data_IF_646685422875
#
_entry.id   IF_646685422875
#
_cell.length_a   1.000
_cell.length_b   1.000
_cell.length_c   1.000
_cell.angle_alpha   90.00
_cell.angle_beta   90.00
_cell.angle_gamma   90.00
#
_symmetry.space_group_name_H-M   'P 1'
#
loop_
_entity.id
_entity.type
_entity.pdbx_description
1 polymer ?
#
# COMPACT_ATOMS: atom_id res chain seq x y z
N UNK A 1 28.01 4.15 8.33
CA UNK A 1 28.99 3.90 6.94
C UNK A 1 27.64 3.74 5.61
N UNK A 2 27.56 4.76 4.80
CA UNK A 2 26.86 4.21 3.52
C UNK A 2 27.13 2.33 3.07
N UNK A 3 28.48 2.30 3.22
CA UNK A 3 28.57 0.58 2.90
C UNK A 3 28.21 -0.40 3.29
N UNK A 4 27.67 -0.04 4.68
CA UNK A 4 27.06 -1.31 5.65
C UNK A 4 25.46 -1.10 5.17
N UNK A 5 24.85 0.30 5.10
CA UNK A 5 23.81 0.44 4.28
C UNK A 5 23.29 -0.36 3.25
N UNK A 6 24.41 -0.32 2.20
CA UNK A 6 23.98 -0.59 1.31
C UNK A 6 23.85 -2.35 1.20
N UNK A 7 25.42 -2.76 1.95
CA UNK A 7 24.53 -4.44 2.13
C UNK A 7 23.91 -4.93 3.06
N UNK A 8 23.22 -3.78 3.85
CA UNK A 8 21.77 -4.28 4.39
C UNK A 8 20.36 -4.27 3.38
N UNK A 9 20.63 -3.61 2.24
CA UNK A 9 19.81 -3.45 0.96
C UNK A 9 19.93 -4.55 0.02
N UNK A 10 20.56 -5.84 0.69
CA UNK A 10 20.07 -6.53 -0.63
C UNK A 10 18.51 -7.07 -0.62
N UNK A 11 18.05 -6.99 0.68
CA UNK A 11 16.69 -7.49 0.71
C UNK A 11 15.93 -6.51 0.97
N UNK A 12 15.75 -5.39 0.67
CA UNK A 12 14.90 -4.31 1.34
C UNK A 12 14.97 -3.39 -0.40
N UNK A 13 13.73 -2.81 -0.79
CA UNK A 13 12.78 -2.20 -1.67
C UNK A 13 13.32 -1.03 -1.10
N UNK A 14 13.77 -0.38 -1.24
CA UNK A 14 14.13 1.71 -1.68
C UNK A 14 12.39 2.17 -2.21
N UNK A 15 12.39 3.55 -2.22
CA UNK A 15 11.19 4.49 -3.05
C UNK A 15 11.03 4.37 -3.94
N UNK A 16 12.57 4.28 -4.83
CA UNK A 16 12.80 4.54 -6.18
C UNK A 16 12.26 2.81 -6.74
N UNK A 17 12.43 1.81 -6.31
CA UNK A 17 12.60 0.60 -6.84
C UNK A 17 10.83 0.27 -6.86
N UNK A 18 10.57 0.91 -5.63
CA UNK A 18 9.04 0.70 -5.64
C UNK A 18 8.33 1.39 -6.53
N UNK A 19 8.41 2.86 -6.79
CA UNK A 19 8.37 3.66 -7.26
C UNK A 19 8.09 3.12 -8.88
N UNK A 20 9.46 2.00 -9.31
CA UNK A 20 9.70 1.62 -10.29
C UNK A 20 8.54 0.23 -10.70
N UNK A 21 8.38 -0.48 -9.83
CA UNK A 21 7.46 -1.88 -9.58
C UNK A 21 5.89 -1.18 -9.96
N UNK A 22 5.76 0.01 -9.20
CA UNK A 22 3.92 0.30 -9.68
C UNK A 22 3.60 0.73 -10.93
N UNK A 23 4.93 1.83 -11.46
CA UNK A 23 5.32 2.69 -12.33
C UNK A 23 5.24 1.42 -13.63
N UNK A 24 5.63 -0.19 -13.76
CA UNK A 24 5.68 -1.32 -14.50
C UNK A 24 4.31 -1.48 -14.47
N UNK A 25 3.45 -1.88 -13.79
CA UNK A 25 2.84 -2.76 -13.24
C UNK A 25 1.21 -1.79 -13.69
N UNK A 26 1.67 -0.61 -14.15
CA UNK A 26 0.62 0.50 -14.19
C UNK A 26 0.86 0.42 -16.07
N UNK A 27 1.83 0.44 -16.32
CA UNK A 27 2.49 0.43 -18.21
C UNK A 27 1.77 -1.37 -18.73
N UNK A 28 1.83 -2.18 -17.11
CA UNK A 28 0.89 -3.06 -18.14
C UNK A 28 -0.69 -3.11 -18.47
N UNK A 29 -1.06 -1.99 -17.72
CA UNK A 29 -2.38 -2.21 -17.92
C UNK A 29 -3.08 -1.55 -18.56
N UNK A 30 -2.32 -1.02 -19.13
CA UNK A 30 -2.42 0.14 -20.49
C UNK A 30 -3.30 -0.28 -21.13
N UNK A 31 -3.14 -1.14 -21.59
CA UNK A 31 -3.82 -2.47 -22.94
C UNK A 31 -5.43 -2.47 -21.99
N UNK A 32 -5.60 -2.81 -21.04
CA UNK A 32 -6.57 -3.50 -20.05
C UNK A 32 -7.70 -2.37 -19.81
N UNK A 33 -7.04 -1.03 -19.54
CA UNK A 33 -7.90 0.00 -19.08
C UNK A 33 -7.68 1.31 -19.86
N UNK A 34 -8.45 2.13 -19.74
CA UNK A 34 -9.14 3.51 -20.20
C UNK A 34 -7.24 4.43 -19.91
N UNK A 35 -6.67 5.38 -21.02
CA UNK A 35 -6.20 6.11 -20.49
C UNK A 35 -6.61 6.90 -19.02
N UNK A 36 -7.67 7.28 -19.06
CA UNK A 36 -7.72 8.25 -17.81
C UNK A 36 -8.14 6.54 -16.73
N UNK A 37 -8.31 5.81 -16.46
CA UNK A 37 -8.65 4.57 -15.43
C UNK A 37 -6.78 4.64 -14.91
N UNK A 38 -5.83 5.00 -16.25
CA UNK A 38 -4.75 4.39 -16.19
C UNK A 38 -4.14 5.56 -15.19
N UNK A 39 -4.38 6.94 -15.21
CA UNK A 39 -4.19 7.95 -14.56
C UNK A 39 -4.66 7.60 -13.09
N UNK A 40 -5.58 7.47 -12.83
CA UNK A 40 -6.22 7.11 -11.60
C UNK A 40 -5.77 6.32 -10.55
N UNK A 41 -4.99 5.28 -11.53
CA UNK A 41 -4.46 4.20 -10.99
C UNK A 41 -2.76 4.99 -10.19
N UNK A 42 -2.35 5.18 -11.09
CA UNK A 42 -1.58 6.13 -10.29
C UNK A 42 -1.39 7.15 -9.34
N UNK A 43 -2.30 7.66 -8.96
CA UNK A 43 -2.81 8.60 -8.03
C UNK A 43 -3.53 7.87 -7.19
N UNK A 44 -4.17 6.86 -7.31
CA UNK A 44 -4.41 5.73 -6.15
C UNK A 44 -3.11 4.91 -5.36
N UNK A 45 -2.41 4.93 -5.96
CA UNK A 45 -1.06 4.69 -5.19
C UNK A 45 0.03 5.92 -4.64
N UNK A 46 0.04 7.30 -5.26
CA UNK A 46 0.20 8.28 -4.34
C UNK A 46 -0.77 8.68 -3.47
N UNK A 47 -2.11 8.96 -3.30
CA UNK A 47 -2.98 8.59 -2.17
C UNK A 47 -3.05 7.97 -1.20
N UNK A 48 -2.35 6.24 -1.37
CA UNK A 48 -2.72 5.48 -0.65
C UNK A 48 -1.06 5.69 -0.06
N UNK A 49 0.08 6.12 -0.29
CA UNK A 49 1.50 6.41 0.19
C UNK A 49 1.16 7.44 1.21
N UNK A 50 0.25 8.28 0.45
CA UNK A 50 0.31 9.70 1.82
C UNK A 50 -0.99 9.26 2.69
N UNK A 51 -1.93 8.29 2.37
CA UNK A 51 -2.97 7.96 3.68
C UNK A 51 -1.72 7.27 5.19
N UNK A 52 -0.88 6.21 4.08
CA UNK A 52 0.23 5.53 4.80
C UNK A 52 0.98 6.23 5.72
N UNK A 53 1.20 6.98 5.07
CA UNK A 53 2.96 8.12 5.44
C UNK A 53 1.97 8.88 6.73
N UNK A 54 0.83 9.37 6.69
CA UNK A 54 0.06 10.43 7.67
C UNK A 54 -0.12 9.39 8.89
N UNK A 55 -0.57 7.93 8.43
CA UNK A 55 -0.78 7.30 10.05
C UNK A 55 0.15 7.19 10.79
N UNK A 56 1.38 6.63 10.22
CA UNK A 56 2.83 6.63 10.69
C UNK A 56 3.20 7.96 11.50
N UNK A 57 2.96 8.99 10.97
CA UNK A 57 3.40 10.27 11.77
C UNK A 57 2.47 10.25 12.76
N UNK A 58 1.54 10.12 12.74
CA UNK A 58 0.34 10.28 13.93
C UNK A 58 0.84 9.15 14.92
N UNK A 59 1.16 7.79 14.24
CA UNK A 59 1.39 7.42 15.05
C UNK A 59 2.96 7.59 16.38
N UNK A 60 3.48 7.98 15.77
CA UNK A 60 4.84 8.55 16.24
C UNK A 60 4.27 9.75 17.00
N UNK A 61 3.79 10.54 16.67
CA UNK A 61 3.77 11.64 18.04
C UNK A 61 2.84 11.51 18.78
N UNK A 62 2.24 9.96 19.24
CA UNK A 62 1.59 9.42 20.05
C UNK A 62 2.78 8.20 21.10
N UNK A 63 4.29 8.55 20.67
CA UNK A 63 5.08 8.23 21.20
C UNK A 63 5.02 5.94 21.00
N UNK A 64 4.81 6.14 19.37
CA UNK A 64 5.01 4.47 18.88
C UNK A 64 6.82 4.69 18.11
N UNK A 65 7.47 4.17 18.79
CA UNK A 65 8.61 4.10 18.25
C UNK A 65 9.01 2.62 16.69
N UNK A 66 9.72 2.56 16.19
CA UNK A 66 9.48 1.66 15.30
C UNK A 66 9.02 0.19 15.51
N UNK A 67 9.64 -0.48 16.71
CA UNK A 67 9.21 -1.00 17.02
C UNK A 67 8.05 -1.57 17.76
N UNK A 68 7.39 -0.54 18.56
CA UNK A 68 5.87 -0.52 18.56
C UNK A 68 4.78 -0.15 17.28
N UNK A 69 5.26 0.59 16.47
CA UNK A 69 4.80 0.49 14.96
C UNK A 69 4.43 -0.83 14.00
N UNK A 70 5.41 -2.45 14.62
CA UNK A 70 4.96 -3.59 14.15
C UNK A 70 3.67 -4.43 15.34
N UNK A 71 3.58 -3.82 15.95
CA UNK A 71 2.43 -4.31 16.93
C UNK A 71 0.88 -3.96 15.99
N UNK A 72 0.97 -2.61 15.52
CA UNK A 72 0.00 -2.22 14.67
C UNK A 72 -0.76 -3.69 14.03
N UNK A 73 -2.00 -3.81 14.01
CA UNK A 73 -3.05 -4.64 13.73
C UNK A 73 -4.17 -4.76 13.62
N UNK A 74 -4.81 -5.36 12.95
CA UNK A 74 -6.12 -5.03 12.78
C UNK A 74 -6.80 -6.05 13.80
N UNK A 75 -6.25 -7.27 14.39
CA UNK A 75 -7.09 -7.66 15.71
C UNK A 75 -6.64 -7.13 17.10
N UNK A 76 -6.14 -6.05 16.82
CA UNK A 76 -6.14 -5.39 18.06
C UNK A 76 -7.26 -4.16 17.69
N UNK A 77 -8.49 -4.30 18.32
CA UNK A 77 -9.76 -3.67 18.47
C UNK A 77 -9.34 -2.51 18.69
N UNK A 78 -9.29 -1.87 20.17
CA UNK A 78 -9.19 -0.84 20.83
C UNK A 78 -7.74 0.05 19.49
N UNK A 79 -6.98 -0.68 19.46
CA UNK A 79 -6.22 0.36 18.74
C UNK A 79 -6.96 0.60 17.42
N UNK A 80 -7.61 0.05 16.66
CA UNK A 80 -8.27 0.18 15.59
C UNK A 80 -8.99 1.35 16.13
N UNK A 81 -9.52 1.31 16.59
CA UNK A 81 -11.40 1.98 17.10
C UNK A 81 -10.26 3.33 17.16
N UNK A 82 -9.22 3.79 18.22
CA UNK A 82 -8.26 4.54 18.29
C UNK A 82 -7.79 5.32 17.32
N UNK A 83 -7.32 4.82 16.19
CA UNK A 83 -6.88 5.31 15.06
C UNK A 83 -7.80 5.62 14.10
N UNK A 84 -8.81 5.05 14.26
CA UNK A 84 -9.93 5.59 12.84
C UNK A 84 -10.80 6.72 14.02
N UNK A 85 -10.33 6.97 14.93
CA UNK A 85 -11.40 7.86 15.82
C UNK A 85 -10.74 9.45 15.40
N UNK A 86 -9.45 9.46 15.21
CA UNK A 86 -8.78 10.31 15.61
C UNK A 86 -8.24 10.70 13.72
N UNK A 87 -8.02 9.84 13.08
CA UNK A 87 -7.38 9.74 11.47
C UNK A 87 -8.76 9.72 10.50
N UNK A 88 -9.61 8.78 10.61
CA UNK A 88 -10.70 8.81 10.05
C UNK A 88 -10.34 7.12 9.43
N UNK A 89 -9.25 6.32 9.05
CA UNK A 89 -8.99 5.08 9.03
C UNK A 89 -8.07 4.50 9.56
N UNK A 90 -7.75 2.93 9.54
CA UNK A 90 -6.93 2.17 9.77
C UNK A 90 -6.23 1.68 9.07
N UNK A 91 -4.99 1.55 8.67
CA UNK A 91 -4.05 0.67 8.34
C UNK A 91 -3.21 -0.51 9.25
N UNK A 92 -2.96 -1.74 9.00
CA UNK A 92 -2.60 -2.62 9.82
C UNK A 92 -0.12 -2.56 9.48
N UNK A 93 -0.25 -2.86 10.33
CA UNK A 93 1.95 -2.31 9.51
C UNK A 93 2.10 -3.47 8.52
N UNK A 94 1.66 -4.39 8.47
CA UNK A 94 1.58 -5.17 7.47
C UNK A 94 1.21 -4.28 5.55
N UNK A 95 0.25 -3.64 6.15
CA UNK A 95 -0.40 -2.65 4.91
C UNK A 95 0.40 -1.44 4.56
N UNK A 96 1.25 -0.98 5.27
CA UNK A 96 1.77 0.66 5.00
C UNK A 96 2.78 0.42 4.02
N UNK A 97 3.16 1.46 3.39
CA UNK A 97 3.42 1.67 2.12
C UNK A 97 5.09 1.61 2.57
N UNK A 98 5.31 2.24 3.86
CA UNK A 98 7.47 1.73 4.16
C UNK A 98 7.02 0.61 4.53
N UNK A 99 6.07 -0.67 5.17
CA UNK A 99 6.55 -1.80 5.18
C UNK A 99 6.94 -2.92 3.82
N UNK A 100 6.05 -2.03 2.89
CA UNK A 100 6.11 -2.67 1.37
C UNK A 100 7.81 -2.41 0.71
N UNK A 101 8.24 -1.49 1.32
CA UNK A 101 9.96 -0.68 0.89
C UNK A 101 10.62 -1.62 1.28
N UNK A 102 10.29 -2.69 2.73
CA UNK A 102 11.15 -3.87 3.78
C UNK A 102 10.77 -4.96 2.92
N UNK A 103 9.69 -4.79 2.02
CA UNK A 103 10.08 -6.34 1.26
C UNK A 103 10.98 -7.10 0.81
N UNK A 104 11.00 -6.25 -0.24
CA UNK A 104 12.29 -6.53 -1.40
C UNK A 104 11.55 -7.64 -2.45
N UNK A 105 11.75 -8.46 -3.01
CA UNK A 105 11.21 -9.52 -3.51
C UNK A 105 10.20 -10.34 -2.92
N UNK A 106 9.45 -10.33 -1.74
CA UNK A 106 8.28 -10.78 -1.42
C UNK A 106 7.27 -9.83 -1.56
N UNK A 107 7.37 -8.63 -1.86
CA UNK A 107 6.37 -7.96 -2.76
C UNK A 107 6.03 -8.23 -3.42
N UNK A 108 4.55 -7.81 -3.88
CA UNK A 108 3.87 -8.39 -4.72
C UNK A 108 2.42 -7.86 -4.92
N UNK A 109 1.70 -8.04 -6.18
CA UNK A 109 0.46 -7.25 -6.12
C UNK A 109 -0.40 -8.03 -5.04
N UNK A 110 -0.56 -8.61 -4.60
CA UNK A 110 -1.67 -9.39 -3.58
C UNK A 110 -1.36 -8.43 -2.59
N UNK A 111 -0.23 -7.86 -2.32
CA UNK A 111 -0.21 -7.24 -1.26
C UNK A 111 -0.89 -5.72 -0.92
N UNK A 112 -0.69 -5.21 -2.12
CA UNK A 112 -1.45 -4.44 -2.45
C UNK A 112 -2.83 -4.53 -2.51
N UNK A 113 -3.67 -5.54 -3.29
CA UNK A 113 -4.86 -5.90 -3.14
C UNK A 113 -5.37 -6.16 -2.11
N UNK A 114 -4.44 -6.97 -1.31
CA UNK A 114 -5.13 -7.23 0.26
C UNK A 114 -4.88 -5.78 0.86
N UNK A 115 -4.13 -4.85 1.25
CA UNK A 115 -4.03 -3.75 1.50
C UNK A 115 -5.38 -2.89 1.37
N UNK A 116 -5.51 -2.79 0.29
CA UNK A 116 -7.05 -1.53 -0.47
C UNK A 116 -8.21 -2.51 0.04
N UNK A 117 -8.22 -3.68 0.27
CA UNK A 117 -9.23 -4.33 0.68
C UNK A 117 -9.52 -4.44 1.93
N UNK A 118 -8.48 -4.41 3.00
CA UNK A 118 -8.22 -4.15 4.41
C UNK A 118 -8.91 -2.28 4.84
N UNK A 119 -8.28 -2.01 3.95
CA UNK A 119 -8.69 -0.51 3.92
C UNK A 119 -10.14 -0.31 3.51
N UNK A 120 -11.07 -0.77 2.73
CA UNK A 120 -12.22 -0.01 2.01
C UNK A 120 -12.93 -1.07 3.43
N UNK A 121 -12.76 -1.84 4.89
CA UNK A 121 -13.69 -2.93 5.21
C UNK A 121 -13.02 -1.86 6.72
N UNK A 122 -12.31 -1.12 6.87
CA UNK A 122 -11.54 -0.46 7.86
C UNK A 122 -12.00 0.86 8.44
N UNK A 123 -12.14 1.31 6.96
CA UNK A 123 -12.60 3.07 6.74
C UNK A 123 -13.65 3.22 7.67
N UNK A 124 -13.70 4.31 8.06
CA UNK A 124 -14.77 4.72 8.99
C UNK A 124 -15.74 5.30 8.24
N UNK A 125 -17.01 5.01 8.35
CA UNK A 125 -18.15 5.36 7.48
C UNK A 125 -18.03 6.66 7.43
N UNK A 126 -18.00 7.57 7.96
CA UNK A 126 -17.94 9.03 7.53
C UNK A 126 -17.19 9.93 6.50
N UNK A 127 -15.91 8.64 6.29
CA UNK A 127 -15.08 8.73 5.16
C UNK A 127 -15.13 8.29 4.26
N UNK A 128 -15.93 7.44 4.26
CA UNK A 128 -15.88 5.93 3.04
C UNK A 128 -16.32 6.34 1.98
N UNK A 129 -17.29 7.72 1.66
CA UNK A 129 -17.71 8.13 0.54
C UNK A 129 -16.40 8.93 -0.20
N UNK A 130 -15.62 9.48 0.78
CA UNK A 130 -14.20 10.58 0.34
C UNK A 130 -13.01 9.73 -0.45
N UNK A 131 -12.98 8.37 0.25
CA UNK A 131 -12.06 6.98 -0.80
C UNK A 131 -12.41 6.58 -1.93
N UNK A 132 -13.96 6.21 -1.52
CA UNK A 132 -14.28 5.19 -2.34
C UNK A 132 -13.63 5.01 -3.97
N UNK A 133 -14.17 6.34 -4.19
CA UNK A 133 -13.99 6.49 -5.66
C UNK A 133 -12.28 6.38 -5.95
N UNK A 134 -11.44 6.94 -5.20
CA UNK A 134 -10.17 6.98 -5.25
C UNK A 134 -9.77 5.42 -5.69
N UNK A 135 -10.05 4.35 -4.58
CA UNK A 135 -8.97 3.21 -4.45
C UNK A 135 -10.05 2.48 -5.93
N UNK A 136 -11.33 2.70 -5.84
CA UNK A 136 -12.32 1.84 -6.82
C UNK A 136 -11.82 1.24 -7.98
N UNK A 137 -11.03 2.34 -8.76
CA UNK A 137 -10.29 1.96 -9.86
C UNK A 137 -8.81 1.61 -9.58
N UNK A 138 -8.06 1.56 -8.54
CA UNK A 138 -7.06 0.79 -8.41
C UNK A 138 -7.73 -0.34 -8.32
N UNK A 139 -8.58 -0.88 -7.35
CA UNK A 139 -8.77 -2.38 -7.11
C UNK A 139 -9.23 -3.33 -8.41
N UNK A 140 -10.20 -2.51 -9.09
CA UNK A 140 -10.56 -2.82 -10.34
C UNK A 140 -9.06 -3.04 -11.60
N UNK A 141 -8.29 -2.16 -11.16
CA UNK A 141 -7.08 -2.79 -12.67
C UNK A 141 -6.53 -3.61 -11.78
N UNK A 142 -5.99 -4.19 -10.46
CA UNK A 142 -5.62 -5.12 -9.73
C UNK A 142 -5.94 -5.98 -10.22
N UNK A 143 -7.20 -6.23 -9.82
CA UNK A 143 -8.02 -7.39 -9.81
C UNK A 143 -8.11 -7.79 -11.35
N UNK A 144 -8.14 -7.20 -12.30
CA UNK A 144 -7.79 -7.53 -13.78
C UNK A 144 -6.45 -7.78 -14.23
N UNK A 145 -5.20 -7.73 -13.61
CA UNK A 145 -3.85 -8.37 -13.76
C UNK A 145 -3.88 -9.07 -12.69
N UNK A 146 -4.68 -9.85 -11.35
CA UNK A 146 -4.71 -10.85 -11.07
C UNK A 146 -5.78 -11.72 -11.43
N UNK A 147 -6.71 -11.95 -12.32
CA UNK A 147 -7.39 -12.70 -13.27
C UNK A 147 -6.81 -13.53 -13.88
N UNK A 148 -5.60 -12.82 -14.40
CA UNK A 148 -4.82 -13.72 -15.61
C UNK A 148 -3.59 -14.47 -15.42
N UNK A 149 -3.89 -15.47 -14.40
CA UNK A 149 -2.79 -16.60 -13.86
C UNK A 149 -1.92 -16.05 -13.11
N UNK A 150 -1.15 -16.90 -12.73
CA UNK A 150 0.34 -16.85 -12.15
C UNK A 150 1.39 -16.14 -12.80
N UNK A 151 1.06 -15.91 -14.27
CA UNK A 151 2.45 -15.51 -15.02
C UNK A 151 1.96 -14.17 -14.88
N UNK A 152 0.58 -13.50 -14.62
CA UNK A 152 0.41 -12.22 -14.72
C UNK A 152 1.38 -11.24 -13.43
N UNK A 153 1.82 -12.29 -12.54
CA UNK A 153 2.57 -11.66 -10.96
C UNK A 153 4.63 -11.97 -11.71
N UNK A 154 4.45 -12.54 -12.54
CA UNK A 154 6.20 -12.64 -12.66
C UNK A 154 6.29 -11.53 -13.47
N UNK A 155 4.83 -10.87 -14.83
CA UNK A 155 5.11 -10.01 -15.85
C UNK A 155 5.42 -9.08 -14.42
N UNK A 156 4.55 -8.73 -13.58
CA UNK A 156 4.80 -7.50 -12.49
C UNK A 156 6.19 -7.39 -12.17
N UNK A 157 6.87 -8.12 -11.73
CA UNK A 157 7.93 -8.69 -11.33
C UNK A 157 9.20 -8.77 -12.33
N UNK A 158 9.19 -8.36 -13.18
CA UNK A 158 10.30 -8.59 -14.12
C UNK A 158 11.99 -8.91 -13.46
#
# INVERSE_FOLDING_TARGET
MPLEKEKGWGHRMNKQQLAQKIWASANQMRSKIEANEYKDYILGFIFYKYLSDKEVKFLKENDYDNELLKTVSEEDAETVEWIQKNIGYFIAYKDLFSTWLTMGKDFDVSNVRDALSAFSRLISNSHKRVFEKVFDTLQTGLSKLGDSSGSQTDSFFP
#
